data_IF_977758041963
#
_entry.id   IF_977758041963
#
_cell.length_a   1.000
_cell.length_b   1.000
_cell.length_c   1.000
_cell.angle_alpha   90.00
_cell.angle_beta   90.00
_cell.angle_gamma   90.00
#
_symmetry.space_group_name_H-M   'P 1'
#
loop_
_entity.id
_entity.type
_entity.pdbx_description
1 polymer ?
#
# COMPACT_ATOMS: atom_id res chain seq x y z
N UNK A 1 -57.31 21.79 -37.02
CA UNK A 1 -55.36 21.16 -37.66
C UNK A 1 -54.20 22.11 -36.87
N UNK A 2 -54.53 23.38 -36.07
CA UNK A 2 -53.41 24.11 -35.16
C UNK A 2 -53.06 23.39 -34.02
N UNK A 3 -54.31 22.75 -33.16
CA UNK A 3 -54.08 21.97 -31.91
C UNK A 3 -52.93 20.63 -32.27
N UNK A 4 -53.22 19.88 -33.36
CA UNK A 4 -51.93 19.11 -33.75
C UNK A 4 -51.06 19.13 -34.46
N UNK A 5 -50.23 20.69 -34.66
CA UNK A 5 -49.13 20.90 -35.42
C UNK A 5 -48.31 21.13 -34.08
N UNK A 6 -49.11 21.97 -33.41
CA UNK A 6 -48.73 22.39 -32.06
C UNK A 6 -48.42 21.17 -31.60
N UNK A 7 -48.41 20.27 -31.03
CA UNK A 7 -48.71 18.87 -30.69
C UNK A 7 -46.80 18.32 -31.21
N UNK A 8 -47.28 18.21 -32.40
CA UNK A 8 -46.17 17.67 -33.10
C UNK A 8 -44.60 18.38 -32.92
N UNK A 9 -44.96 19.86 -32.82
CA UNK A 9 -43.61 20.52 -32.81
C UNK A 9 -43.14 20.30 -31.03
N UNK A 10 -44.05 20.25 -30.50
CA UNK A 10 -43.67 19.81 -28.58
C UNK A 10 -42.92 18.45 -28.83
N UNK A 11 -43.52 17.70 -29.53
CA UNK A 11 -43.11 16.28 -29.45
C UNK A 11 -41.73 16.61 -30.34
N UNK A 12 -41.45 16.74 -31.28
CA UNK A 12 -40.11 16.83 -31.68
C UNK A 12 -38.80 17.69 -30.86
N UNK A 13 -39.27 18.60 -30.19
CA UNK A 13 -38.94 19.48 -29.23
C UNK A 13 -37.95 18.55 -27.86
N UNK A 14 -39.40 17.52 -27.81
CA UNK A 14 -39.13 16.77 -26.23
C UNK A 14 -38.27 16.46 -26.63
N UNK A 15 -38.21 15.39 -28.20
CA UNK A 15 -37.09 14.00 -28.31
C UNK A 15 -36.11 14.71 -28.51
N UNK A 16 -35.97 15.91 -29.21
CA UNK A 16 -34.42 16.52 -29.22
C UNK A 16 -33.82 17.06 -27.95
N UNK A 17 -34.59 17.21 -26.78
CA UNK A 17 -33.94 17.86 -25.69
C UNK A 17 -33.45 16.51 -25.28
N UNK A 18 -34.14 14.87 -25.32
CA UNK A 18 -33.77 14.01 -24.97
C UNK A 18 -32.55 13.51 -25.76
N UNK A 19 -32.56 13.41 -26.65
CA UNK A 19 -31.15 13.28 -27.80
C UNK A 19 -30.17 14.26 -27.50
N UNK A 20 -30.48 15.58 -26.88
CA UNK A 20 -29.29 16.13 -26.13
C UNK A 20 -28.58 15.67 -25.00
N UNK A 21 -29.68 15.72 -24.00
CA UNK A 21 -29.12 14.68 -22.71
C UNK A 21 -28.39 13.53 -23.03
N UNK A 22 -28.93 12.54 -23.90
CA UNK A 22 -27.94 11.07 -24.37
C UNK A 22 -26.66 11.82 -25.04
N UNK A 23 -26.22 12.40 -25.47
CA UNK A 23 -24.97 13.10 -25.90
C UNK A 23 -24.01 13.81 -25.38
N UNK A 24 -24.63 14.39 -24.10
CA UNK A 24 -23.63 14.61 -23.03
C UNK A 24 -22.90 13.46 -22.63
N UNK A 25 -21.64 13.20 -23.18
CA UNK A 25 -21.01 11.75 -22.81
C UNK A 25 -20.14 11.86 -21.66
N UNK A 26 -20.76 11.09 -20.78
CA UNK A 26 -19.68 11.61 -19.76
C UNK A 26 -18.47 11.42 -20.08
N UNK A 27 -17.85 12.96 -19.86
CA UNK A 27 -16.51 12.93 -19.78
C UNK A 27 -15.54 12.02 -19.18
N UNK A 28 -15.19 11.05 -19.34
CA UNK A 28 -14.92 9.98 -18.73
C UNK A 28 -13.15 10.71 -18.05
N UNK A 29 -13.15 10.27 -16.74
CA UNK A 29 -12.49 11.05 -15.81
C UNK A 29 -11.45 10.44 -16.57
N UNK A 30 -9.98 10.81 -16.55
CA UNK A 30 -8.98 10.49 -16.67
C UNK A 30 -8.48 10.00 -15.28
N UNK A 31 -7.81 8.63 -15.68
CA UNK A 31 -7.12 7.70 -14.70
C UNK A 31 -6.70 8.28 -13.29
N UNK A 32 -6.64 7.98 -12.38
CA UNK A 32 -5.54 9.17 -10.92
C UNK A 32 -4.54 7.85 -10.25
N UNK A 33 -3.58 8.21 -9.45
CA UNK A 33 -3.42 7.42 -8.72
C UNK A 33 -4.03 8.29 -7.37
N UNK A 34 -4.62 7.31 -6.74
CA UNK A 34 -5.58 7.50 -5.49
C UNK A 34 -4.44 7.53 -4.00
N UNK A 35 -4.04 6.43 -3.59
CA UNK A 35 -3.31 6.36 -2.84
C UNK A 35 -2.11 5.63 -2.99
N UNK A 36 -1.06 6.40 -1.79
CA UNK A 36 0.76 6.14 -1.87
C UNK A 36 1.38 7.36 -3.04
N UNK A 37 2.64 7.41 -3.55
CA UNK A 37 3.15 5.27 -3.37
C UNK A 37 3.65 5.53 -1.78
N UNK A 38 3.95 4.21 -1.43
CA UNK A 38 4.38 3.57 0.18
C UNK A 38 5.30 2.70 -0.08
N UNK A 39 6.26 2.60 0.98
CA UNK A 39 7.69 1.48 0.90
C UNK A 39 7.44 0.44 2.11
N UNK A 40 7.79 -0.75 1.87
CA UNK A 40 7.92 -1.94 2.48
C UNK A 40 8.95 -2.68 2.03
N UNK A 41 9.33 -3.63 3.17
CA UNK A 41 10.34 -4.51 3.07
C UNK A 41 11.45 -3.82 2.68
N UNK A 42 11.98 -2.79 2.64
CA UNK A 42 13.56 -2.06 2.09
C UNK A 42 14.44 -2.94 3.03
N UNK A 43 15.11 -3.12 2.39
CA UNK A 43 16.59 -4.55 2.95
C UNK A 43 17.54 -3.30 2.06
N UNK A 44 18.84 -4.08 2.17
CA UNK A 44 19.85 -3.98 1.55
C UNK A 44 19.25 -4.01 0.11
N UNK A 45 19.39 -4.93 -0.30
CA UNK A 45 19.01 -5.18 -1.84
C UNK A 45 17.73 -4.72 -2.78
N UNK A 46 16.85 -4.77 -1.44
CA UNK A 46 15.46 -4.49 -2.15
C UNK A 46 14.51 -3.87 -1.66
N UNK A 47 13.06 -3.48 -2.07
CA UNK A 47 12.79 -2.86 -1.60
C UNK A 47 10.86 -3.23 -2.34
N UNK A 48 10.25 -2.77 -1.64
CA UNK A 48 8.43 -3.18 -2.50
C UNK A 48 7.47 -1.55 -2.42
N UNK A 49 7.10 -1.58 -3.60
CA UNK A 49 6.57 0.07 -3.62
C UNK A 49 5.04 -0.76 -3.80
N UNK A 50 4.14 0.34 -3.14
CA UNK A 50 2.98 0.06 -3.12
C UNK A 50 1.76 0.88 -3.61
N UNK A 51 1.14 1.48 -4.40
CA UNK A 51 0.20 2.43 -4.53
C UNK A 51 -1.02 2.09 -5.18
N UNK A 52 -2.00 2.78 -5.32
CA UNK A 52 -3.43 2.52 -5.83
C UNK A 52 -3.55 3.62 -7.01
N UNK A 53 -4.67 3.19 -7.73
CA UNK A 53 -5.08 3.96 -8.87
C UNK A 53 -6.83 4.10 -8.49
N UNK A 54 -7.47 4.61 -9.21
CA UNK A 54 -9.05 4.86 -9.51
C UNK A 54 -9.54 3.90 -10.45
N UNK A 55 -8.76 3.59 -11.24
CA UNK A 55 -9.29 2.47 -12.27
C UNK A 55 -8.28 1.36 -12.08
N UNK A 56 -8.60 0.33 -13.15
CA UNK A 56 -7.64 -0.95 -13.31
C UNK A 56 -6.70 -0.69 -14.22
N UNK A 57 -5.53 -0.79 -13.92
CA UNK A 57 -5.07 -0.41 -14.75
C UNK A 57 -3.11 -1.03 -14.83
N UNK A 58 -1.91 -1.41 -15.50
CA UNK A 58 -0.81 -1.66 -15.59
C UNK A 58 -0.02 -0.62 -14.64
N UNK A 59 0.57 -1.43 -13.47
CA UNK A 59 1.54 -0.08 -12.89
C UNK A 59 2.82 -0.60 -13.04
N UNK A 60 3.87 0.38 -12.65
CA UNK A 60 4.95 0.31 -12.60
C UNK A 60 5.67 1.27 -12.13
N UNK A 61 7.17 0.91 -11.94
CA UNK A 61 7.99 2.00 -11.19
C UNK A 61 9.20 2.07 -12.16
N UNK A 62 9.61 3.95 -12.06
CA UNK A 62 10.87 3.73 -12.62
C UNK A 62 11.90 4.16 -11.79
N UNK A 63 13.06 3.89 -11.57
CA UNK A 63 14.20 3.99 -10.88
C UNK A 63 15.24 4.49 -11.62
N UNK A 64 15.75 5.98 -10.93
CA UNK A 64 17.36 5.75 -11.09
C UNK A 64 18.13 6.28 -9.69
N UNK A 65 19.81 6.64 -10.04
CA UNK A 65 20.42 6.80 -9.26
C UNK A 65 20.07 8.56 -8.47
N UNK A 66 20.11 8.70 -6.97
CA UNK A 66 20.43 9.73 -5.77
C UNK A 66 21.24 11.17 -6.79
N UNK A 67 21.25 11.19 -7.79
CA UNK A 67 22.46 12.29 -8.39
C UNK A 67 21.76 13.65 -8.65
N UNK A 68 22.76 14.40 -9.35
CA UNK A 68 22.36 16.13 -9.54
C UNK A 68 21.83 16.33 -10.77
N UNK A 69 21.35 15.04 -11.31
CA UNK A 69 20.90 14.44 -12.76
C UNK A 69 19.61 14.91 -12.82
N UNK A 70 19.34 14.87 -14.03
CA UNK A 70 17.50 14.96 -14.36
C UNK A 70 17.18 13.76 -14.17
N UNK A 71 16.04 13.44 -13.35
CA UNK A 71 15.40 12.26 -13.58
C UNK A 71 15.24 11.30 -14.73
N UNK A 72 14.92 11.68 -16.23
CA UNK A 72 15.28 11.42 -17.59
C UNK A 72 16.63 11.85 -18.23
N UNK A 73 17.44 12.14 -17.69
CA UNK A 73 18.74 12.23 -18.03
C UNK A 73 19.27 11.26 -18.92
N UNK A 74 19.07 9.89 -18.57
CA UNK A 74 19.17 9.01 -19.37
C UNK A 74 17.72 8.27 -19.30
N UNK A 75 17.24 6.90 -19.91
CA UNK A 75 16.01 5.84 -19.88
C UNK A 75 16.06 5.22 -18.79
N UNK A 76 14.92 5.23 -18.27
CA UNK A 76 14.95 4.97 -16.38
C UNK A 76 14.59 3.39 -16.78
N UNK A 77 15.13 2.59 -15.97
CA UNK A 77 14.59 0.80 -15.88
C UNK A 77 13.21 0.53 -15.27
N UNK A 78 12.27 0.03 -15.93
CA UNK A 78 11.02 -0.27 -15.42
C UNK A 78 10.42 -1.44 -14.72
N UNK A 79 10.27 -1.48 -13.72
CA UNK A 79 9.82 -2.46 -12.80
C UNK A 79 8.46 -2.60 -12.60
N UNK A 80 7.94 -3.75 -13.40
CA UNK A 80 6.26 -3.75 -13.58
C UNK A 80 5.53 -4.50 -12.20
N UNK A 81 4.44 -4.38 -11.98
CA UNK A 81 3.98 -5.53 -10.86
C UNK A 81 3.32 -6.20 -12.24
N UNK A 82 3.86 -7.62 -11.72
CA UNK A 82 3.75 -8.73 -12.25
C UNK A 82 3.85 -10.02 -11.62
N UNK A 83 3.10 -11.17 -11.97
CA UNK A 83 2.82 -12.43 -11.46
C UNK A 83 2.95 -13.25 -12.58
N UNK A 84 4.20 -14.32 -12.58
CA UNK A 84 4.24 -15.35 -13.76
C UNK A 84 4.38 -15.18 -14.97
N UNK A 85 5.59 -14.17 -14.79
CA UNK A 85 5.74 -13.21 -16.19
C UNK A 85 4.30 -12.13 -16.88
N UNK A 86 3.33 -12.08 -16.24
CA UNK A 86 2.35 -10.94 -16.96
C UNK A 86 2.04 -10.02 -16.22
N UNK A 87 1.77 -8.96 -16.52
CA UNK A 87 1.39 -7.68 -16.15
C UNK A 87 0.53 -7.55 -15.21
N UNK A 88 0.65 -7.11 -14.08
CA UNK A 88 -1.23 -7.69 -13.24
C UNK A 88 -1.99 -6.57 -13.81
N UNK A 89 -3.37 -6.89 -14.07
CA UNK A 89 -4.26 -5.51 -13.84
C UNK A 89 -5.09 -5.90 -13.13
N UNK A 90 -4.84 -4.52 -12.42
CA UNK A 90 -5.85 -4.07 -10.61
C UNK A 90 -5.62 -3.00 -10.29
N UNK A 91 -6.24 -2.45 -9.29
CA UNK A 91 -5.95 -0.69 -8.75
C UNK A 91 -5.12 -0.86 -7.63
N UNK A 92 -4.59 -2.34 -7.04
CA UNK A 92 -3.43 -2.34 -6.10
C UNK A 92 -2.34 -2.91 -7.07
N UNK A 93 -1.34 -2.23 -6.75
CA UNK A 93 -0.11 -1.88 -7.11
C UNK A 93 0.76 -2.31 -6.45
N UNK A 94 1.45 -3.47 -6.46
CA UNK A 94 2.78 -3.79 -5.57
C UNK A 94 4.00 -4.59 -6.61
N UNK A 95 5.22 -3.87 -6.56
CA UNK A 95 5.63 -3.69 -7.29
C UNK A 95 7.35 -3.91 -6.23
N UNK A 96 8.05 -5.22 -6.01
CA UNK A 96 8.92 -5.78 -5.76
C UNK A 96 10.21 -5.39 -6.56
N UNK A 97 11.47 -5.07 -5.90
CA UNK A 97 12.23 -4.46 -6.89
C UNK A 97 13.48 -4.99 -6.02
N UNK A 98 14.74 -5.78 -6.57
CA UNK A 98 15.64 -6.42 -5.84
C UNK A 98 16.85 -6.56 -7.25
N UNK A 99 18.04 -6.91 -6.35
CA UNK A 99 19.40 -6.25 -7.26
C UNK A 99 20.05 -5.19 -6.58
N UNK A 100 19.46 -4.28 -5.86
CA UNK A 100 19.74 -2.77 -5.48
C UNK A 100 20.74 -3.19 -4.71
N UNK A 101 21.94 -1.59 -4.90
CA UNK A 101 23.43 -1.71 -3.69
C UNK A 101 22.93 -1.39 -2.73
N UNK A 102 23.80 -2.34 -1.42
CA UNK A 102 23.45 -1.84 -0.56
C UNK A 102 23.82 -0.08 0.49
N UNK A 103 23.33 0.33 0.96
CA UNK A 103 23.63 1.59 1.82
C UNK A 103 23.51 2.91 0.71
N UNK A 104 22.54 2.57 -0.29
CA UNK A 104 22.64 3.51 -1.56
C UNK A 104 21.40 4.20 -1.99
N UNK A 105 21.22 5.85 -2.08
CA UNK A 105 19.75 6.10 -2.55
C UNK A 105 19.20 6.00 -3.70
N UNK A 106 18.37 6.14 -3.85
CA UNK A 106 17.55 5.78 -5.26
C UNK A 106 16.47 7.10 -5.11
N UNK A 107 16.38 7.41 -6.05
CA UNK A 107 15.30 8.39 -6.72
C UNK A 107 14.35 7.27 -7.48
N UNK A 108 12.76 7.65 -7.60
CA UNK A 108 11.91 6.82 -7.72
C UNK A 108 10.84 7.53 -8.32
N UNK A 109 9.88 6.87 -9.07
CA UNK A 109 8.70 7.58 -9.96
C UNK A 109 7.59 6.32 -10.17
N UNK A 110 6.73 6.39 -9.79
CA UNK A 110 5.02 5.17 -9.87
C UNK A 110 4.49 5.91 -11.51
N UNK A 111 3.79 4.97 -11.91
CA UNK A 111 2.76 5.13 -13.34
C UNK A 111 1.81 4.18 -13.20
N UNK A 112 0.91 4.45 -13.39
CA UNK A 112 -0.23 3.27 -13.99
C UNK A 112 -0.77 3.97 -14.85
N UNK A 113 -1.24 2.76 -15.96
CA UNK A 113 -1.71 3.18 -17.32
C UNK A 113 -3.29 2.07 -17.11
N UNK A 114 -4.34 3.04 -17.62
CA UNK A 114 -5.59 2.56 -17.55
C UNK A 114 -6.12 1.05 -18.02
N UNK A 115 -6.70 0.39 -18.30
CA UNK A 115 -6.83 -0.73 -18.94
C UNK A 115 -8.44 -0.99 -19.10
N UNK A 116 -8.34 -0.09 -20.03
CA UNK A 116 -10.38 -0.20 -21.05
C UNK A 116 -10.74 -1.60 -21.45
N UNK A 117 -10.08 -2.42 -21.81
CA UNK A 117 -10.59 -3.79 -22.27
C UNK A 117 -9.02 -4.80 -22.49
N UNK A 118 -9.00 -5.72 -21.79
CA UNK A 118 -8.92 -7.18 -21.98
C UNK A 118 -9.10 -8.41 -22.41
N UNK A 119 -9.36 -9.15 -23.43
CA UNK A 119 -9.54 -10.08 -24.36
C UNK A 119 -9.31 -10.84 -24.91
N UNK A 120 -8.64 -11.90 -24.62
CA UNK A 120 -7.67 -12.84 -24.95
C UNK A 120 -6.55 -12.00 -25.02
N UNK A 121 -5.74 -11.98 -26.43
CA UNK A 121 -4.52 -11.19 -26.25
C UNK A 121 -4.73 -9.41 -26.95
N UNK A 122 -5.56 -9.31 -27.05
CA UNK A 122 -6.37 -7.70 -27.39
C UNK A 122 -6.25 -6.91 -26.19
N UNK A 123 -5.56 -5.99 -25.99
CA UNK A 123 -5.60 -5.13 -24.96
C UNK A 123 -5.97 -3.50 -25.51
N UNK A 124 -7.36 -3.09 -24.97
CA UNK A 124 -6.96 -1.62 -24.94
C UNK A 124 -6.68 -0.61 -23.81
N UNK A 125 -5.19 0.29 -23.82
CA UNK A 125 -5.21 0.81 -23.34
C UNK A 125 -5.47 2.59 -23.21
N UNK A 126 -5.89 2.77 -22.06
CA UNK A 126 -6.67 4.28 -21.80
C UNK A 126 -5.44 5.20 -21.42
N UNK A 127 -5.70 6.43 -20.72
CA UNK A 127 -4.76 7.36 -20.19
C UNK A 127 -3.46 6.64 -19.20
N UNK A 128 -2.81 7.13 -18.67
CA UNK A 128 -1.76 7.33 -17.27
C UNK A 128 -1.88 8.36 -16.43
N UNK A 129 -1.38 7.66 -15.41
CA UNK A 129 -1.29 8.89 -14.18
C UNK A 129 0.11 8.53 -13.55
N UNK A 130 1.09 9.52 -12.98
CA UNK A 130 2.04 9.18 -12.47
C UNK A 130 2.66 9.92 -11.47
N UNK A 131 3.44 10.09 -10.82
CA UNK A 131 3.83 10.78 -9.88
C UNK A 131 4.67 12.01 -10.51
N UNK A 132 4.69 13.02 -9.79
CA UNK A 132 5.54 14.07 -10.75
C UNK A 132 7.04 14.40 -10.46
N UNK A 133 7.89 14.44 -11.10
CA UNK A 133 9.11 14.40 -10.89
C UNK A 133 10.48 16.01 -12.01
N UNK A 134 8.82 16.81 -12.52
CA UNK A 134 9.27 17.99 -13.31
C UNK A 134 9.11 19.58 -12.53
N UNK A 135 7.71 19.11 -11.91
CA UNK A 135 7.56 20.61 -10.67
C UNK A 135 7.88 19.83 -9.62
N UNK A 136 7.96 18.90 -8.95
CA UNK A 136 8.15 18.26 -7.46
C UNK A 136 9.37 17.62 -7.07
N UNK A 137 9.97 17.64 -6.32
CA UNK A 137 11.14 16.21 -6.17
C UNK A 137 11.28 15.10 -6.25
N UNK A 138 12.14 14.49 -7.01
CA UNK A 138 11.51 12.68 -7.53
C UNK A 138 11.66 12.37 -6.02
N UNK A 139 10.67 11.12 -5.67
CA UNK A 139 10.69 10.57 -4.53
C UNK A 139 11.52 9.91 -4.21
N UNK A 140 12.39 9.76 -3.23
CA UNK A 140 14.02 9.25 -2.90
C UNK A 140 13.57 8.03 -1.76
N UNK A 141 14.61 7.14 -1.48
CA UNK A 141 14.65 6.40 -0.65
C UNK A 141 16.38 5.36 -0.61
N UNK A 142 16.69 5.00 0.74
CA UNK A 142 18.23 4.66 1.03
C UNK A 142 17.96 2.99 0.91
N UNK A 143 18.44 2.57 0.58
CA UNK A 143 18.88 0.57 0.64
C UNK A 143 19.43 0.96 2.49
N UNK A 144 18.90 -0.46 3.47
CA UNK A 144 20.03 -0.69 4.46
C UNK A 144 21.29 -0.72 4.05
N UNK A 145 22.21 -0.25 4.90
CA UNK A 145 23.20 -1.52 5.01
C UNK A 145 23.65 -2.05 5.79
N UNK A 146 23.76 -3.36 5.62
CA UNK A 146 24.58 -4.57 6.24
C UNK A 146 25.54 -4.61 7.59
N UNK A 147 26.49 -3.65 7.30
CA UNK A 147 27.33 -2.81 8.07
C UNK A 147 27.20 -1.99 8.74
N UNK A 148 25.94 -1.34 9.17
CA UNK A 148 25.25 -0.06 9.71
C UNK A 148 25.05 -1.82 11.35
N UNK A 149 25.50 -1.06 12.60
CA UNK A 149 25.09 -1.35 13.75
C UNK A 149 24.34 -1.57 14.55
N UNK A 150 23.72 0.01 14.25
CA UNK A 150 22.65 0.51 14.73
C UNK A 150 21.27 0.53 13.89
N UNK A 151 20.45 0.73 14.68
CA UNK A 151 18.57 1.08 14.12
C UNK A 151 18.11 1.55 14.76
N UNK A 152 17.26 3.10 14.12
CA UNK A 152 16.61 3.94 14.65
C UNK A 152 15.06 3.61 13.83
N UNK A 153 14.24 3.14 14.87
CA UNK A 153 12.69 3.28 14.37
C UNK A 153 12.19 4.06 15.47
N UNK A 154 10.65 4.37 14.38
CA UNK A 154 9.49 4.96 15.23
C UNK A 154 8.14 4.03 15.49
N UNK A 155 7.89 3.54 16.58
CA UNK A 155 6.89 2.96 16.89
C UNK A 155 5.49 3.44 17.20
N UNK A 156 4.47 3.20 16.92
CA UNK A 156 2.96 4.52 17.02
C UNK A 156 2.12 3.25 16.90
N UNK A 157 0.86 3.33 18.36
CA UNK A 157 -0.36 2.51 17.89
C UNK A 157 -1.59 3.35 18.01
N UNK A 158 -2.54 2.59 18.44
CA UNK A 158 -3.96 3.29 18.76
C UNK A 158 -4.58 4.32 18.19
N UNK A 159 -4.40 4.52 17.06
CA UNK A 159 -4.33 6.02 16.67
C UNK A 159 -6.25 5.97 16.24
N UNK A 160 -6.90 5.37 16.13
CA UNK A 160 -8.11 4.85 15.88
C UNK A 160 -8.65 5.99 14.78
N UNK A 161 -7.75 6.47 13.30
CA UNK A 161 -8.27 7.52 12.64
C UNK A 161 -7.81 8.64 13.40
N UNK A 162 -7.48 8.92 14.38
CA UNK A 162 -6.99 10.44 14.66
C UNK A 162 -5.56 11.07 13.96
N UNK A 163 -6.01 11.15 12.70
CA UNK A 163 -4.73 11.96 11.63
C UNK A 163 -3.95 13.06 12.86
N UNK A 164 -4.44 14.05 13.41
CA UNK A 164 -3.71 15.07 14.19
C UNK A 164 -2.78 14.48 14.97
N UNK A 165 -3.05 13.38 15.55
CA UNK A 165 -2.13 12.95 16.59
C UNK A 165 -1.21 11.99 15.82
N UNK A 166 -1.57 11.59 14.80
CA UNK A 166 -0.55 10.95 13.99
C UNK A 166 0.53 12.21 13.77
N UNK A 167 0.03 13.14 12.99
CA UNK A 167 1.17 13.59 12.50
C UNK A 167 1.78 14.80 13.82
N UNK A 168 1.08 15.18 14.89
CA UNK A 168 2.04 15.64 15.87
C UNK A 168 2.99 14.61 16.61
N UNK A 169 2.41 12.68 16.95
CA UNK A 169 3.76 12.45 16.99
C UNK A 169 4.40 12.00 16.15
N UNK A 170 4.27 11.96 14.98
CA UNK A 170 5.07 11.95 13.77
C UNK A 170 6.39 13.16 13.71
N UNK A 171 5.41 14.55 13.72
CA UNK A 171 6.38 15.41 14.31
C UNK A 171 7.82 15.61 15.29
N UNK A 172 7.26 14.64 16.36
CA UNK A 172 8.13 14.15 17.04
C UNK A 172 9.59 13.76 17.05
N UNK A 173 9.27 13.09 15.65
CA UNK A 173 10.48 11.71 15.07
C UNK A 173 11.77 12.98 14.13
N UNK A 174 13.22 12.46 14.56
CA UNK A 174 14.00 12.75 13.40
C UNK A 174 13.56 12.30 12.31
N UNK A 175 12.97 12.77 11.37
CA UNK A 175 12.89 11.52 10.30
C UNK A 175 14.14 11.22 9.50
N UNK A 176 15.23 12.02 9.54
CA UNK A 176 16.48 11.85 8.90
C UNK A 176 17.51 10.32 9.05
N UNK A 177 16.76 10.44 10.89
CA UNK A 177 17.19 9.50 11.13
C UNK A 177 16.73 8.30 11.62
N UNK A 178 15.52 8.12 11.11
CA UNK A 178 14.38 7.10 11.17
C UNK A 178 14.53 6.15 10.15
N UNK A 179 14.70 5.17 10.66
CA UNK A 179 14.73 3.73 9.19
C UNK A 179 13.83 3.61 8.97
N UNK A 180 13.18 2.93 9.75
CA UNK A 180 11.57 2.52 9.60
C UNK A 180 10.22 2.91 10.80
N UNK A 181 9.19 2.88 10.40
CA UNK A 181 8.16 3.18 11.16
C UNK A 181 6.98 2.03 11.46
N UNK A 182 7.07 1.63 12.29
CA UNK A 182 6.21 0.27 13.03
C UNK A 182 5.23 0.75 13.83
N UNK A 183 3.63 0.45 12.69
CA UNK A 183 2.53 0.79 13.29
C UNK A 183 2.08 -0.26 13.85
N UNK A 184 1.87 -0.39 15.00
CA UNK A 184 1.94 -1.15 15.90
C UNK A 184 0.37 -1.72 16.51
N UNK A 185 -0.40 -1.70 15.74
CA UNK A 185 -2.08 -2.12 15.39
C UNK A 185 -2.96 -1.05 16.11
N UNK A 186 -4.50 -1.16 16.03
CA UNK A 186 -4.98 -0.13 15.74
C UNK A 186 -5.02 1.23 15.41
N UNK A 187 -4.59 1.07 14.51
CA UNK A 187 -4.72 2.39 13.71
C UNK A 187 -5.68 3.01 13.10
N UNK A 188 -7.03 1.93 12.95
CA UNK A 188 -8.17 2.30 12.49
C UNK A 188 -9.58 1.90 13.64
N UNK A 189 -10.40 2.12 14.04
CA UNK A 189 -11.38 1.50 14.90
C UNK A 189 -11.86 0.27 14.44
N UNK A 190 -11.99 0.32 12.84
CA UNK A 190 -13.18 -0.73 12.12
C UNK A 190 -12.57 -0.50 10.50
N UNK A 191 -12.65 -1.86 9.75
CA UNK A 191 -12.53 -2.22 8.42
C UNK A 191 -13.61 -2.35 7.89
N UNK A 192 -14.13 -2.04 7.45
CA UNK A 192 -15.53 -2.30 6.50
C UNK A 192 -15.50 -2.05 4.84
N UNK A 193 -14.32 -1.32 4.38
CA UNK A 193 -13.90 -0.88 3.52
C UNK A 193 -12.73 -0.64 3.15
N UNK A 194 -12.06 -0.31 1.55
CA UNK A 194 -10.67 0.28 1.89
C UNK A 194 -10.51 1.48 2.70
N UNK A 195 -11.43 2.61 2.32
CA UNK A 195 -11.59 3.71 2.65
C UNK A 195 -11.17 4.24 4.35
N UNK A 196 -11.44 3.45 4.99
CA UNK A 196 -11.18 2.77 6.20
C UNK A 196 -9.76 3.07 6.76
N UNK A 197 -9.04 2.49 6.20
CA UNK A 197 -7.68 2.30 6.44
C UNK A 197 -6.54 3.42 5.25
N UNK A 198 -6.98 3.95 4.36
CA UNK A 198 -6.52 5.24 3.71
C UNK A 198 -6.77 6.42 4.21
N UNK A 199 -8.04 6.58 4.21
CA UNK A 199 -8.74 7.91 5.30
C UNK A 199 -8.19 8.08 6.36
N UNK A 200 -8.40 6.73 7.42
CA UNK A 200 -7.79 6.13 9.06
C UNK A 200 -6.76 6.79 9.11
N UNK A 201 -5.58 6.77 8.28
CA UNK A 201 -3.88 6.62 8.49
C UNK A 201 -3.11 6.77 7.28
N UNK A 202 -3.37 6.09 6.67
CA UNK A 202 -2.06 5.04 5.27
C UNK A 202 -2.34 6.92 4.10
N UNK A 203 -2.98 7.82 4.23
CA UNK A 203 -2.90 8.73 3.34
C UNK A 203 -1.46 9.83 4.60
N UNK A 204 -2.09 9.52 5.69
CA UNK A 204 -1.57 10.95 6.42
C UNK A 204 -0.13 10.20 6.81
N UNK A 205 0.20 9.19 6.72
CA UNK A 205 1.73 8.12 6.58
C UNK A 205 2.09 8.77 5.55
N UNK A 206 1.29 8.19 4.78
CA UNK A 206 2.30 8.80 3.13
C UNK A 206 2.59 10.08 3.20
N UNK A 207 1.95 11.11 3.45
CA UNK A 207 2.37 12.38 3.37
C UNK A 207 3.21 12.65 3.64
N UNK A 208 3.74 12.57 5.14
CA UNK A 208 4.39 12.67 6.08
C UNK A 208 5.71 12.03 5.94
N UNK A 209 6.04 10.57 5.51
CA UNK A 209 6.82 9.80 5.64
C UNK A 209 6.94 8.28 4.55
N UNK A 210 6.05 7.94 4.79
CA UNK A 210 5.73 6.53 3.93
C UNK A 210 6.36 6.72 2.51
N UNK A 211 6.37 7.67 1.97
CA UNK A 211 7.02 7.19 0.45
C UNK A 211 8.37 7.43 0.46
N UNK A 212 9.04 7.86 1.37
CA UNK A 212 10.89 7.61 1.23
C UNK A 212 11.32 6.83 2.37
N UNK A 213 10.76 6.74 3.53
CA UNK A 213 10.74 5.76 4.90
C UNK A 213 10.05 4.85 4.91
N UNK A 214 10.33 3.50 5.06
CA UNK A 214 9.54 2.10 5.11
C UNK A 214 8.73 1.93 6.15
N UNK A 215 7.92 1.31 6.25
CA UNK A 215 7.06 1.04 7.30
C UNK A 215 6.52 -0.30 7.57
N UNK A 216 6.50 -1.02 8.59
CA UNK A 216 6.07 -2.22 8.78
C UNK A 216 4.66 -2.30 9.70
N UNK A 217 4.12 -3.12 10.26
CA UNK A 217 2.64 -3.28 10.76
C UNK A 217 2.71 -4.61 11.40
N UNK A 218 2.47 -4.28 12.60
CA UNK A 218 1.38 -5.60 13.22
C UNK A 218 -0.22 -5.03 13.44
N UNK A 219 -0.71 -5.98 12.77
CA UNK A 219 -2.34 -6.27 13.11
C UNK A 219 -2.64 -5.86 14.29
N UNK A 220 -3.78 -5.22 14.87
CA UNK A 220 -4.25 -5.08 16.09
C UNK A 220 -5.56 -5.54 15.94
N UNK A 221 -6.54 -5.34 17.17
CA UNK A 221 -7.49 -5.96 17.34
C UNK A 221 -8.84 -5.26 16.42
N UNK A 222 -8.44 -4.20 16.64
CA UNK A 222 -9.72 -3.74 15.52
C UNK A 222 -9.63 -3.33 14.28
N UNK A 223 -8.21 -3.88 13.84
CA UNK A 223 -7.96 -4.42 11.79
C UNK A 223 -8.92 -5.50 11.77
N UNK A 224 -8.99 -6.17 12.86
CA UNK A 224 -10.12 -7.96 12.32
C UNK A 224 -11.76 -7.36 12.64
N UNK A 225 -12.11 -5.95 13.00
CA UNK A 225 -13.63 -5.70 12.79
C UNK A 225 -13.96 -5.25 11.66
N UNK A 226 -14.93 -5.82 10.99
CA UNK A 226 -15.38 -5.44 9.65
C UNK A 226 -15.16 -6.68 8.33
N UNK A 227 -16.43 -5.99 7.55
CA UNK A 227 -16.49 -6.86 6.18
C UNK A 227 -15.41 -7.24 5.59
N UNK A 228 -14.22 -5.71 5.50
CA UNK A 228 -12.98 -5.98 4.41
C UNK A 228 -12.09 -6.32 5.46
N UNK A 229 -11.83 -6.95 6.51
CA UNK A 229 -10.68 -7.16 7.54
C UNK A 229 -10.14 -8.65 6.66
N UNK A 230 -10.62 -9.18 6.22
CA UNK A 230 -9.87 -10.21 5.21
C UNK A 230 -8.75 -9.42 4.15
N UNK A 231 -8.97 -8.73 3.62
CA UNK A 231 -8.84 -7.79 2.53
C UNK A 231 -7.19 -7.43 3.08
N UNK A 232 -7.22 -7.01 4.48
CA UNK A 232 -6.32 -6.38 5.09
C UNK A 232 -4.67 -6.36 4.41
N UNK A 233 -4.43 -7.95 4.15
CA UNK A 233 -3.29 -8.42 3.75
C UNK A 233 -3.01 -7.92 2.14
N UNK A 234 -4.04 -7.20 1.40
CA UNK A 234 -3.65 -6.65 -0.03
C UNK A 234 -2.49 -5.40 0.03
N UNK A 235 -2.90 -4.84 1.10
CA UNK A 235 -1.90 -3.53 1.43
C UNK A 235 -0.79 -3.30 2.03
N UNK A 236 -0.59 -4.49 2.64
CA UNK A 236 0.33 -4.70 3.15
C UNK A 236 1.42 -6.56 2.82
N UNK A 237 2.68 -6.05 1.92
CA UNK A 237 3.58 -7.62 1.48
C UNK A 237 4.51 -7.65 2.42
N UNK A 238 4.19 -8.31 3.67
CA UNK A 238 5.78 -9.00 4.50
C UNK A 238 6.31 -9.98 2.87
N UNK A 239 7.53 -10.04 3.65
CA UNK A 239 8.29 -11.06 2.65
C UNK A 239 7.39 -12.47 3.06
N UNK A 240 7.21 -12.85 4.03
CA UNK A 240 6.10 -14.00 4.28
C UNK A 240 4.52 -13.84 3.62
N UNK A 241 3.60 -15.38 3.37
CA UNK A 241 2.28 -14.96 2.81
C UNK A 241 1.43 -14.45 4.14
N UNK A 242 2.22 -14.76 5.59
CA UNK A 242 1.01 -14.61 6.62
C UNK A 242 1.50 -13.18 6.92
N UNK A 243 0.41 -12.47 7.60
CA UNK A 243 0.51 -10.86 8.25
C UNK A 243 1.21 -11.29 9.70
N UNK A 244 1.74 -12.42 9.83
CA UNK A 244 2.77 -12.63 11.63
C UNK A 244 4.02 -12.74 10.73
N UNK A 245 4.90 -12.41 10.60
CA UNK A 245 6.29 -12.62 9.75
C UNK A 245 7.72 -12.31 10.40
N UNK A 246 8.64 -12.29 10.12
CA UNK A 246 10.08 -11.77 10.51
C UNK A 246 10.93 -10.73 9.71
N UNK A 247 11.80 -10.47 9.96
CA UNK A 247 12.45 -9.38 9.04
C UNK A 247 13.86 -8.55 9.91
N UNK A 248 14.55 -8.71 8.98
CA UNK A 248 15.89 -8.19 9.57
C UNK A 248 16.16 -6.68 9.67
N UNK A 249 16.65 -5.65 10.26
CA UNK A 249 16.95 -4.25 10.24
C UNK A 249 17.91 -4.00 11.20
N UNK A 250 19.57 -4.39 10.36
CA UNK A 250 20.66 -4.26 11.04
C UNK A 250 21.16 -5.45 11.75
N UNK A 251 21.35 -4.90 13.43
CA UNK A 251 21.75 -6.17 14.34
C UNK A 251 20.65 -6.50 14.97
N UNK A 252 19.41 -6.41 14.24
CA UNK A 252 17.88 -6.43 15.09
C UNK A 252 17.22 -7.54 13.97
N UNK A 253 16.88 -8.87 14.68
CA UNK A 253 15.53 -9.99 14.05
C UNK A 253 14.37 -9.49 14.99
N UNK A 254 13.30 -8.63 13.96
CA UNK A 254 12.22 -8.68 14.30
C UNK A 254 11.09 -9.71 14.59
N UNK A 255 10.17 -9.99 14.87
CA UNK A 255 9.00 -11.42 14.94
C UNK A 255 8.00 -10.45 14.94
N UNK A 256 7.35 -10.31 14.20
CA UNK A 256 5.83 -9.68 13.95
C UNK A 256 4.83 -10.66 14.59
N UNK A 257 3.91 -10.66 15.50
CA UNK A 257 2.72 -11.70 15.99
C UNK A 257 1.42 -10.72 15.58
N UNK A 258 0.59 -11.99 15.05
CA UNK A 258 -0.64 -11.39 15.03
C UNK A 258 -1.94 -12.07 15.98
N UNK A 259 -1.89 -11.44 17.22
CA UNK A 259 -2.78 -12.25 18.13
C UNK A 259 -4.30 -12.17 17.55
N UNK A 260 -4.68 -11.57 16.66
CA UNK A 260 -6.48 -11.24 16.49
C UNK A 260 -6.75 -10.55 17.36
N UNK A 261 -7.89 -11.19 18.24
CA UNK A 261 -9.10 -10.63 19.51
C UNK A 261 -8.70 -11.08 20.03
N UNK A 262 -8.89 -10.23 21.33
CA UNK A 262 -8.73 -10.40 23.06
C UNK A 262 -10.08 -11.52 23.85
N UNK A 263 -10.65 -12.26 22.84
CA UNK A 263 -11.65 -12.86 23.46
C UNK A 263 -11.37 -14.40 23.21
N UNK A 264 -12.56 -15.18 23.18
CA UNK A 264 -11.85 -16.55 22.96
C UNK A 264 -13.29 -16.71 21.80
N UNK A 265 -12.83 -17.45 20.64
CA UNK A 265 -13.92 -17.45 19.19
C UNK A 265 -15.96 -17.88 19.79
N UNK A 266 -15.65 -18.37 20.94
CA UNK A 266 -16.81 -18.36 21.77
C UNK A 266 -17.96 -17.51 21.86
N UNK A 267 -17.00 -16.48 22.17
CA UNK A 267 -17.60 -15.02 22.79
C UNK A 267 -18.86 -14.51 21.79
N UNK A 268 -20.46 -14.33 22.44
CA UNK A 268 -20.91 -13.73 21.43
C UNK A 268 -20.92 -12.55 20.70
N UNK A 269 -19.53 -11.56 21.32
CA UNK A 269 -19.48 -10.34 20.71
C UNK A 269 -19.03 -10.60 18.96
N UNK A 270 -18.77 -11.98 18.84
CA UNK A 270 -17.83 -12.42 17.34
C UNK A 270 -18.76 -12.74 16.53
N UNK A 271 -20.18 -13.34 17.16
CA UNK A 271 -21.38 -13.57 16.59
C UNK A 271 -20.82 -15.03 15.31
N UNK A 272 -19.75 -16.07 15.79
CA UNK A 272 -19.13 -17.20 15.60
C UNK A 272 -18.73 -16.76 13.90
N UNK A 273 -18.09 -15.45 13.98
CA UNK A 273 -17.33 -15.31 12.67
C UNK A 273 -15.70 -15.62 12.45
N UNK A 274 -15.41 -16.01 14.25
CA UNK A 274 -13.68 -15.61 14.01
C UNK A 274 -13.77 -17.27 14.27
N UNK A 275 -12.31 -17.74 14.28
CA UNK A 275 -11.65 -18.58 14.30
C UNK A 275 -10.00 -18.35 14.55
N UNK A 276 -9.86 -17.31 16.14
CA UNK A 276 -8.75 -17.33 16.33
C UNK A 276 -7.98 -18.17 16.74
N UNK A 277 -8.75 -18.81 18.03
CA UNK A 277 -8.26 -19.71 18.70
C UNK A 277 -6.93 -21.23 17.78
N UNK A 278 -7.76 -21.30 16.58
CA UNK A 278 -6.71 -22.06 15.78
C UNK A 278 -6.14 -21.80 14.94
N UNK A 279 -5.91 -19.93 14.49
CA UNK A 279 -4.80 -19.19 13.69
C UNK A 279 -3.71 -18.94 14.99
N UNK A 280 -4.24 -18.75 16.09
CA UNK A 280 -3.11 -18.95 17.27
C UNK A 280 -2.11 -19.82 17.34
N UNK A 281 -2.70 -21.36 17.63
CA UNK A 281 -2.34 -22.35 17.50
C UNK A 281 -0.87 -22.42 16.09
N UNK A 282 -1.78 -22.17 14.94
CA UNK A 282 -0.56 -22.42 13.83
C UNK A 282 0.45 -21.30 13.92
N UNK A 283 -0.10 -19.99 14.23
CA UNK A 283 1.28 -19.25 14.22
C UNK A 283 2.14 -19.35 15.62
N UNK A 284 1.86 -20.23 16.57
CA UNK A 284 2.91 -20.83 17.64
C UNK A 284 3.76 -21.62 17.34
N UNK A 285 3.37 -23.22 16.20
CA UNK A 285 3.97 -23.64 15.59
C UNK A 285 4.96 -23.05 14.55
N UNK A 286 4.21 -21.98 13.73
CA UNK A 286 5.41 -21.10 12.90
C UNK A 286 6.17 -20.17 14.00
N UNK A 287 6.44 -19.74 14.87
CA UNK A 287 7.08 -19.14 16.17
C UNK A 287 7.93 -20.12 16.48
N UNK A 288 7.82 -21.29 16.80
CA UNK A 288 8.56 -21.97 17.27
C UNK A 288 9.56 -22.45 16.06
N UNK A 289 9.50 -22.47 14.81
CA UNK A 289 9.86 -22.47 13.59
C UNK A 289 11.13 -21.41 13.57
N UNK A 290 10.70 -20.30 13.51
CA UNK A 290 11.10 -19.06 13.76
C UNK A 290 12.61 -19.07 14.49
N UNK A 291 12.13 -19.61 15.88
CA UNK A 291 12.83 -19.06 17.17
C UNK A 291 14.01 -20.49 17.38
N UNK A 292 14.12 -21.30 16.28
CA UNK A 292 14.73 -22.50 16.06
C UNK A 292 15.78 -22.00 14.55
N UNK A 293 15.20 -21.32 13.53
CA UNK A 293 16.16 -20.65 12.48
C UNK A 293 17.71 -19.79 12.82
N UNK A 294 18.38 -20.21 12.03
CA UNK A 294 20.02 -19.50 12.12
C UNK A 294 19.63 -17.67 11.92
N UNK A 295 18.82 -16.91 11.48
CA UNK A 295 18.28 -15.87 11.29
C UNK A 295 18.01 -15.43 12.63
N UNK A 296 17.30 -15.78 13.36
CA UNK A 296 16.63 -15.75 14.98
C UNK A 296 17.94 -15.51 15.77
N UNK A 297 18.82 -17.33 15.32
CA UNK A 297 19.83 -17.54 16.65
C UNK A 297 20.83 -16.29 16.51
N UNK A 298 21.37 -16.25 15.27
CA UNK A 298 22.43 -15.16 14.85
C UNK A 298 22.23 -14.02 14.84
N UNK A 299 21.26 -13.52 15.24
CA UNK A 299 21.05 -12.04 15.53
C UNK A 299 21.37 -11.62 16.98
N UNK A 300 22.16 -10.61 16.55
CA UNK A 300 22.29 -10.28 18.39
C UNK A 300 21.73 -9.69 19.13
N UNK A 301 20.47 -8.89 18.57
CA UNK A 301 19.16 -8.56 19.06
C UNK A 301 18.38 -8.99 18.63
N UNK A 302 16.90 -9.17 19.39
CA UNK A 302 15.69 -9.45 18.91
C UNK A 302 14.25 -8.75 19.78
N UNK A 303 13.48 -8.67 19.07
CA UNK A 303 12.10 -7.85 19.70
C UNK A 303 11.49 -8.86 19.23
N UNK A 304 10.20 -8.75 19.87
CA UNK A 304 8.96 -9.44 19.15
C UNK A 304 8.02 -8.37 19.71
N UNK A 305 7.44 -8.21 18.57
CA UNK A 305 6.24 -6.93 18.57
C UNK A 305 4.72 -7.53 18.28
N UNK A 306 3.87 -7.61 19.48
CA UNK A 306 2.46 -7.81 19.51
C UNK A 306 1.65 -7.01 19.74
N UNK A 307 0.22 -6.35 19.07
CA UNK A 307 -0.85 -5.71 19.33
C UNK A 307 -1.74 -5.70 20.94
#
# INVERSE_FOLDING_TARGET
MLKYYIMKKFQILVMLLWLSVCLAGAVESKIRLVHGPYLQNLGPDEVTIVWLSDKPSVGWVELAPDDDTNFYATERPKYYDARNGVKNTSTIHTVKIKGLKPGTNYRYRVFVQEVLSHVGHKIIYGNYASTDVYSKKPLVFKTSDPADNSVSFAMVNDIHGKNDLLTNLVSKCDLKKTDFFLFNGDMVSVFNEENHIFDGFMDTATKLFASEIPMYYTRGNHETRGAFATEFQRYFSPKEENIYYTFRQGPICFVVLDTGEDKPDSDIEYAGITVYDEYRTEQAEWLRRVLDSKEYKDAPFKIIVAH
#
